data_IF_793570388411
#
_entry.id   IF_793570388411
#
_cell.length_a   1.000
_cell.length_b   1.000
_cell.length_c   1.000
_cell.angle_alpha   90.00
_cell.angle_beta   90.00
_cell.angle_gamma   90.00
#
_symmetry.space_group_name_H-M   'P 1'
#
loop_
_entity.id
_entity.type
_entity.pdbx_description
1 polymer ?
#
# COMPACT_ATOMS: atom_id res chain seq x y z
N UNK A 1 2.53 35.81 -17.75
CA UNK A 1 3.90 35.92 -17.09
C UNK A 1 5.02 34.90 -17.67
N UNK A 2 4.62 34.35 -18.91
CA UNK A 2 4.37 32.60 -19.89
C UNK A 2 6.47 32.15 -20.06
N UNK A 3 7.18 32.76 -20.31
CA UNK A 3 8.44 32.53 -20.68
C UNK A 3 9.51 32.65 -20.19
N UNK A 4 9.57 34.01 -19.77
CA UNK A 4 10.71 34.63 -19.29
C UNK A 4 11.34 33.33 -17.75
N UNK A 5 9.77 33.04 -16.85
CA UNK A 5 9.86 32.21 -15.74
C UNK A 5 10.35 30.91 -15.71
N UNK A 6 9.55 30.45 -17.11
CA UNK A 6 10.47 29.19 -17.54
C UNK A 6 11.56 28.84 -17.74
N UNK A 7 12.25 29.92 -18.08
CA UNK A 7 14.12 29.65 -18.65
C UNK A 7 14.25 30.08 -17.30
N UNK A 8 14.30 30.50 -16.14
CA UNK A 8 14.61 31.02 -15.12
C UNK A 8 14.27 29.69 -13.91
N UNK A 9 13.53 29.11 -14.84
CA UNK A 9 12.94 27.66 -13.38
C UNK A 9 13.12 26.66 -14.30
N UNK A 10 13.70 26.24 -15.82
CA UNK A 10 14.32 25.52 -16.19
C UNK A 10 15.46 24.77 -15.03
N UNK A 11 16.16 25.28 -14.35
CA UNK A 11 17.28 24.76 -13.89
C UNK A 11 17.00 23.80 -12.95
N UNK A 12 15.65 24.22 -12.32
CA UNK A 12 15.10 23.51 -11.06
C UNK A 12 13.78 22.44 -11.06
N UNK A 13 13.67 22.25 -12.97
CA UNK A 13 13.17 21.42 -12.94
C UNK A 13 13.11 20.23 -12.99
N UNK A 14 14.33 19.36 -12.93
CA UNK A 14 14.76 18.02 -12.64
C UNK A 14 14.31 17.37 -11.32
N UNK A 15 14.66 18.77 -10.22
CA UNK A 15 14.18 18.47 -9.16
C UNK A 15 12.40 18.14 -8.60
N UNK A 16 11.73 19.05 -9.29
CA UNK A 16 10.23 18.70 -9.40
C UNK A 16 9.98 17.87 -10.33
N UNK A 17 10.76 17.08 -11.10
CA UNK A 17 10.49 15.48 -11.18
C UNK A 17 10.64 14.39 -10.71
N UNK A 18 11.75 14.80 -10.03
CA UNK A 18 12.04 14.01 -8.84
C UNK A 18 11.13 13.93 -8.08
N UNK A 19 10.76 14.58 -7.59
CA UNK A 19 9.10 14.98 -6.58
C UNK A 19 7.71 14.48 -7.17
N UNK A 20 7.74 14.92 -8.30
CA UNK A 20 6.23 13.87 -9.08
C UNK A 20 6.66 12.56 -9.47
N UNK A 21 8.07 12.11 -9.19
CA UNK A 21 8.24 10.42 -9.75
C UNK A 21 7.66 10.04 -8.09
N UNK A 22 8.13 10.51 -7.09
CA UNK A 22 8.22 9.98 -5.61
C UNK A 22 6.66 10.03 -5.21
N UNK A 23 5.94 10.91 -5.92
CA UNK A 23 3.95 10.87 -5.75
C UNK A 23 3.63 10.30 -5.83
N UNK A 24 4.39 9.71 -7.55
CA UNK A 24 3.63 8.47 -8.28
C UNK A 24 3.83 7.49 -7.95
N UNK A 25 5.08 7.20 -7.34
CA UNK A 25 5.50 5.90 -6.36
C UNK A 25 4.78 5.85 -4.88
N UNK A 26 4.59 6.77 -4.58
CA UNK A 26 3.79 6.89 -3.25
C UNK A 26 2.07 6.36 -3.38
N UNK A 27 1.88 6.93 -4.79
CA UNK A 27 0.17 6.63 -5.20
C UNK A 27 0.31 5.06 -5.14
N UNK A 28 0.99 4.73 -5.82
CA UNK A 28 1.34 3.05 -6.29
C UNK A 28 1.14 2.41 -5.39
N UNK A 29 2.03 2.60 -4.74
CA UNK A 29 2.53 1.77 -3.03
C UNK A 29 0.71 2.02 -1.97
N UNK A 30 0.45 3.30 -2.09
CA UNK A 30 -1.27 2.93 -1.57
C UNK A 30 -1.70 2.27 -2.15
N UNK A 31 -2.25 2.11 -3.42
CA UNK A 31 -2.84 1.39 -4.18
C UNK A 31 -2.95 0.17 -3.94
N UNK A 32 -1.36 -0.29 -3.84
CA UNK A 32 -1.30 -1.84 -4.56
C UNK A 32 -1.12 -2.24 -2.58
N UNK A 33 -0.75 -1.38 -1.60
CA UNK A 33 -0.80 -2.08 -0.19
C UNK A 33 -2.87 -1.97 0.25
N UNK A 34 -3.31 -1.26 -0.40
CA UNK A 34 -4.61 -1.40 -0.24
C UNK A 34 -5.64 -1.99 -1.16
N UNK A 35 -4.84 -3.49 -1.91
CA UNK A 35 -5.62 -3.65 -3.17
C UNK A 35 -6.15 -4.84 -2.55
N UNK A 36 -7.54 -5.37 -2.25
CA UNK A 36 -8.40 -6.55 -1.72
C UNK A 36 -7.87 -8.15 -2.06
N UNK A 37 -7.33 -7.72 -3.77
CA UNK A 37 -6.68 -9.22 -3.97
C UNK A 37 -5.18 -9.69 -3.47
N UNK A 38 -4.80 -8.79 -2.47
CA UNK A 38 -3.60 -9.04 -1.93
C UNK A 38 -3.62 -9.56 -0.84
N UNK A 39 -4.89 -9.70 0.02
CA UNK A 39 -5.64 -10.19 1.16
C UNK A 39 -5.80 -12.08 0.49
N UNK A 40 -6.31 -11.56 -0.75
CA UNK A 40 -6.99 -13.37 -1.19
C UNK A 40 -5.74 -13.75 -2.23
N UNK A 41 -4.77 -13.34 -2.13
CA UNK A 41 -3.36 -14.06 -2.63
C UNK A 41 -3.13 -14.49 -1.35
N UNK A 42 -2.50 -13.94 -0.23
CA UNK A 42 -2.12 -14.25 1.08
C UNK A 42 -3.11 -15.62 1.73
N UNK A 43 -4.58 -15.41 1.37
CA UNK A 43 -5.06 -16.47 1.71
C UNK A 43 -4.98 -17.58 1.17
N UNK A 44 -5.37 -17.62 -0.54
CA UNK A 44 -4.79 -18.77 -0.97
C UNK A 44 -3.42 -19.78 -1.13
N UNK A 45 -2.00 -18.84 -0.58
CA UNK A 45 -1.38 -19.55 -0.41
C UNK A 45 -1.11 -19.68 1.43
N UNK A 46 -1.44 -19.44 1.75
CA UNK A 46 -2.18 -19.93 3.51
C UNK A 46 -2.81 -21.88 3.32
N UNK A 47 -3.55 -21.92 2.46
CA UNK A 47 -4.34 -22.69 2.10
C UNK A 47 -3.22 -24.07 1.74
N UNK A 48 -2.99 -23.47 0.55
CA UNK A 48 -1.84 -24.44 0.19
C UNK A 48 -0.89 -24.90 0.68
N UNK A 49 -0.13 -23.75 1.91
CA UNK A 49 0.41 -24.37 2.69
C UNK A 49 -0.25 -25.11 4.06
N UNK A 50 -1.87 -24.79 4.37
CA UNK A 50 -2.31 -26.12 5.03
C UNK A 50 -2.09 -27.55 4.27
N UNK A 51 -2.21 -27.82 3.04
CA UNK A 51 -2.45 -28.57 2.53
C UNK A 51 -1.52 -29.68 2.30
N UNK A 52 -0.44 -28.47 2.31
CA UNK A 52 1.22 -29.37 1.88
C UNK A 52 1.52 -29.65 3.33
N UNK A 53 0.73 -29.65 4.42
CA UNK A 53 0.92 -29.95 5.74
C UNK A 53 2.00 -28.64 6.33
N UNK A 54 2.57 -27.97 5.57
CA UNK A 54 3.76 -27.06 6.29
C UNK A 54 3.48 -26.32 7.72
N UNK A 55 2.03 -25.93 7.62
CA UNK A 55 1.36 -25.30 8.51
C UNK A 55 0.67 -25.99 9.65
N UNK A 56 0.07 -26.08 11.10
CA UNK A 56 -1.02 -26.68 11.28
C UNK A 56 -2.00 -25.90 11.55
N UNK A 57 -3.24 -26.12 11.91
CA UNK A 57 -4.39 -25.86 12.19
C UNK A 57 -4.78 -24.64 12.37
N UNK A 58 -4.04 -24.35 13.95
CA UNK A 58 -3.69 -23.30 14.94
C UNK A 58 -3.27 -21.92 14.41
N UNK A 59 -1.76 -22.48 13.37
CA UNK A 59 -1.16 -21.44 13.13
C UNK A 59 -1.96 -20.48 11.29
N UNK A 60 -2.59 -21.73 10.59
CA UNK A 60 -3.87 -21.27 9.61
C UNK A 60 -4.72 -19.99 10.30
N UNK A 61 -5.50 -20.54 11.37
CA UNK A 61 -6.66 -19.76 12.60
C UNK A 61 -5.98 -18.49 12.55
N UNK A 62 -4.97 -17.93 12.90
CA UNK A 62 -4.16 -17.21 13.74
C UNK A 62 -3.21 -16.19 11.94
N UNK A 63 -3.21 -17.01 11.22
CA UNK A 63 -2.40 -15.99 9.94
C UNK A 63 -4.03 -15.73 9.31
N UNK A 64 -5.11 -16.03 9.30
CA UNK A 64 -6.26 -15.81 8.95
C UNK A 64 -6.76 -14.58 9.49
N UNK A 65 -7.15 -14.64 10.33
CA UNK A 65 -7.50 -13.24 11.64
C UNK A 65 -6.55 -12.19 10.94
N UNK A 66 -4.93 -12.68 11.35
CA UNK A 66 -4.14 -11.54 10.87
C UNK A 66 -4.21 -10.89 9.54
N UNK A 67 -4.49 -11.18 8.90
CA UNK A 67 -5.17 -11.02 7.11
C UNK A 67 -6.26 -9.98 7.23
N UNK A 68 -7.36 -10.19 8.08
CA UNK A 68 -8.71 -10.16 8.20
C UNK A 68 -8.23 -8.47 8.85
N UNK A 69 -7.78 -8.31 10.13
CA UNK A 69 -7.41 -7.44 11.21
C UNK A 69 -6.78 -6.71 10.00
N UNK A 70 -5.85 -6.55 8.97
CA UNK A 70 -4.82 -6.07 8.39
C UNK A 70 -6.07 -5.29 7.36
N UNK A 71 -7.48 -6.46 6.48
CA UNK A 71 -7.90 -5.49 5.78
C UNK A 71 -8.67 -4.14 6.46
N UNK A 72 -9.37 -4.51 7.64
CA UNK A 72 -9.75 -3.72 8.55
C UNK A 72 -9.32 -2.73 9.53
N UNK A 73 -8.07 -2.55 9.48
CA UNK A 73 -7.61 -1.24 10.39
C UNK A 73 -7.34 -0.35 9.23
N UNK A 74 -7.00 -0.61 7.48
CA UNK A 74 -6.54 -0.17 6.65
C UNK A 74 -8.49 0.98 6.22
N UNK A 75 -9.33 0.66 6.34
CA UNK A 75 -10.57 1.22 6.04
C UNK A 75 -10.69 2.05 7.81
N UNK A 76 -10.06 1.81 9.20
CA UNK A 76 -10.37 2.84 9.97
C UNK A 76 -9.42 3.74 9.64
N UNK A 77 -10.15 5.36 8.93
CA UNK A 77 -8.99 6.51 9.28
C UNK A 77 -9.40 6.97 10.68
N UNK A 78 -8.38 6.97 11.03
CA UNK A 78 -8.36 7.77 13.03
C UNK A 78 -9.09 8.86 12.08
N UNK A 79 -10.57 9.16 13.07
CA UNK A 79 -10.77 10.11 13.11
C UNK A 79 -10.34 10.82 14.44
N UNK A 80 -9.37 11.75 14.19
CA UNK A 80 -8.75 12.70 15.29
C UNK A 80 -9.89 13.23 15.53
N UNK A 81 -10.38 13.42 16.60
CA UNK A 81 -11.39 13.96 17.39
C UNK A 81 -10.59 14.99 17.84
N UNK A 82 -10.66 16.47 16.71
CA UNK A 82 -10.46 17.21 17.37
C UNK A 82 -11.04 18.30 17.81
N UNK A 83 -10.53 18.04 19.42
CA UNK A 83 -11.03 18.84 20.58
C UNK A 83 -10.29 20.19 20.63
#
# INVERSE_FOLDING_TARGET
MGLLSFIVTLPVAPVRGVISLAELIQRQVEEELHDPANARRALEELEEAQESGEIGQEEVERAEEAILDQMTETDEVPTEERE
#
